data_IF_259903537966
#
_entry.id   IF_259903537966
#
_cell.length_a   1.000
_cell.length_b   1.000
_cell.length_c   1.000
_cell.angle_alpha   90.00
_cell.angle_beta   90.00
_cell.angle_gamma   90.00
#
_symmetry.space_group_name_H-M   'P 1'
#
loop_
_entity.id
_entity.type
_entity.pdbx_description
1 polymer ?
#
# COMPACT_ATOMS: atom_id res chain seq x y z
N UNK A 1 2.58 9.74 -13.43
CA UNK A 1 1.77 10.68 -11.84
C UNK A 1 2.73 11.01 -11.60
N UNK A 2 2.56 12.16 -10.77
CA UNK A 2 3.31 13.12 -9.83
C UNK A 2 3.61 12.70 -8.15
N UNK A 3 4.34 12.51 -7.85
CA UNK A 3 4.19 12.42 -6.37
C UNK A 3 3.32 12.76 -5.37
N UNK A 4 2.92 14.24 -6.01
CA UNK A 4 1.74 14.63 -4.88
C UNK A 4 0.32 14.34 -5.30
N UNK A 5 0.05 13.60 -6.63
CA UNK A 5 -0.75 13.69 -7.24
C UNK A 5 -1.32 11.55 -6.66
N UNK A 6 -0.02 11.06 -6.59
CA UNK A 6 0.04 9.65 -5.67
C UNK A 6 -0.33 9.42 -3.90
N UNK A 7 0.37 10.87 -3.31
CA UNK A 7 -0.06 11.34 -2.10
C UNK A 7 -1.62 11.42 -1.93
N UNK A 8 -2.26 12.45 -2.41
CA UNK A 8 -3.43 12.57 -2.48
C UNK A 8 -4.65 11.32 -2.63
N UNK A 9 -4.12 10.36 -3.60
CA UNK A 9 -4.74 9.11 -3.93
C UNK A 9 -4.63 8.21 -2.56
N UNK A 10 -3.11 8.05 -2.11
CA UNK A 10 -2.91 7.09 -1.26
C UNK A 10 -3.92 7.87 0.28
N UNK A 11 -3.95 9.31 0.42
CA UNK A 11 -4.53 9.92 1.43
C UNK A 11 -6.38 9.36 1.39
N UNK A 12 -6.81 9.55 0.22
CA UNK A 12 -8.17 9.39 -0.32
C UNK A 12 -8.65 7.98 -0.01
N UNK A 13 -7.76 6.96 -0.20
CA UNK A 13 -7.62 5.71 -0.27
C UNK A 13 -8.16 4.75 1.48
N UNK A 14 -6.73 5.84 2.33
CA UNK A 14 -7.02 5.53 3.46
C UNK A 14 -7.81 5.82 4.64
N UNK A 15 -7.99 7.57 4.08
CA UNK A 15 -9.20 7.77 4.89
C UNK A 15 -10.62 7.15 4.68
N UNK A 16 -10.65 7.07 3.02
CA UNK A 16 -11.96 5.98 3.24
C UNK A 16 -12.20 5.20 3.88
N UNK A 17 -10.74 4.34 4.07
CA UNK A 17 -10.98 2.71 4.91
C UNK A 17 -11.69 3.01 6.71
N UNK A 18 -10.12 3.93 6.49
CA UNK A 18 -11.06 4.58 8.39
C UNK A 18 -12.30 4.76 8.23
N UNK A 19 -12.45 6.13 7.37
CA UNK A 19 -14.02 6.05 7.53
C UNK A 19 -15.36 5.16 7.20
N UNK A 20 -14.89 3.84 6.19
CA UNK A 20 -15.55 3.18 6.34
C UNK A 20 -15.63 1.49 7.47
N UNK A 21 -14.38 1.62 7.89
CA UNK A 21 -14.26 0.65 9.46
C UNK A 21 -15.13 1.37 10.98
N UNK A 22 -15.00 2.97 10.83
CA UNK A 22 -15.35 3.17 12.13
C UNK A 22 -17.43 2.81 11.65
N UNK A 23 -18.11 3.67 10.60
CA UNK A 23 -19.26 3.17 9.73
C UNK A 23 -19.24 1.47 10.20
N UNK A 24 -18.78 0.90 9.86
CA UNK A 24 -19.19 -0.71 9.93
C UNK A 24 -19.08 -0.98 11.82
N UNK A 25 -18.19 -0.27 12.57
CA UNK A 25 -17.89 -0.43 14.17
C UNK A 25 -19.05 0.13 14.55
N UNK A 26 -20.09 0.97 14.55
CA UNK A 26 -20.93 2.05 14.72
C UNK A 26 -19.68 2.86 15.71
N UNK A 27 -19.17 3.38 15.44
CA UNK A 27 -18.00 4.34 15.94
C UNK A 27 -18.71 5.51 15.73
N UNK A 28 -18.83 6.56 17.03
CA UNK A 28 -19.95 7.41 17.31
C UNK A 28 -18.62 8.84 17.24
N UNK A 29 -17.04 8.06 17.45
CA UNK A 29 -15.98 9.36 18.07
C UNK A 29 -15.14 9.20 17.15
N UNK A 30 -14.55 9.97 16.66
CA UNK A 30 -13.01 9.98 15.76
C UNK A 30 -12.38 11.01 15.97
N UNK A 31 -11.41 10.40 16.59
CA UNK A 31 -10.16 11.44 17.54
C UNK A 31 -9.33 11.77 16.37
N UNK A 32 -9.09 13.29 16.59
CA UNK A 32 -8.06 14.09 15.90
C UNK A 32 -6.33 12.92 15.61
N UNK A 33 -6.06 12.52 16.93
CA UNK A 33 -5.01 11.91 16.88
C UNK A 33 -5.17 10.58 15.86
N UNK A 34 -6.24 9.72 15.65
CA UNK A 34 -6.04 8.53 14.59
C UNK A 34 -6.47 9.25 13.32
N UNK A 35 -7.18 10.15 12.61
CA UNK A 35 -6.65 11.13 11.51
C UNK A 35 -5.62 10.99 11.42
N UNK A 36 -4.69 11.85 12.03
CA UNK A 36 -3.60 12.09 11.76
C UNK A 36 -2.64 11.08 11.80
N UNK A 37 -2.84 9.77 12.48
CA UNK A 37 -2.38 9.00 12.55
C UNK A 37 -2.16 8.16 10.87
N UNK A 38 -3.48 8.33 10.39
CA UNK A 38 -4.10 7.44 9.22
C UNK A 38 -3.62 8.12 7.51
N UNK A 39 -3.12 9.75 8.45
CA UNK A 39 -2.43 10.29 7.27
C UNK A 39 -1.24 10.28 7.01
N UNK A 40 -0.33 10.48 8.25
CA UNK A 40 1.08 9.76 8.45
C UNK A 40 1.42 8.68 7.58
N UNK A 41 0.73 7.68 7.99
CA UNK A 41 0.95 6.12 7.15
C UNK A 41 0.69 6.12 5.59
N UNK A 42 -0.67 6.57 5.00
CA UNK A 42 -0.92 7.19 4.12
C UNK A 42 0.07 7.62 2.95
N UNK A 43 0.38 8.58 3.63
CA UNK A 43 1.81 9.80 2.77
C UNK A 43 2.95 8.96 2.91
N UNK A 44 3.32 8.28 4.04
CA UNK A 44 4.80 7.29 3.83
C UNK A 44 4.40 6.23 2.90
N UNK A 45 3.30 5.90 3.13
CA UNK A 45 2.96 4.68 1.90
C UNK A 45 2.92 4.87 0.72
N UNK A 46 2.30 6.06 0.16
CA UNK A 46 2.57 6.68 -0.93
C UNK A 46 4.34 7.21 -1.62
N UNK A 47 5.19 7.74 -0.53
CA UNK A 47 6.32 8.24 -0.91
C UNK A 47 7.13 7.13 -0.96
N UNK A 48 7.06 5.62 0.26
CA UNK A 48 8.15 4.78 0.35
C UNK A 48 7.31 3.47 -1.40
N UNK A 49 6.72 3.83 -1.85
CA UNK A 49 5.86 3.22 -3.10
C UNK A 49 6.84 3.50 -4.14
N UNK A 50 7.82 4.74 -4.25
CA UNK A 50 8.35 5.27 -5.28
C UNK A 50 9.12 4.39 -5.65
N UNK A 51 9.53 3.24 -4.77
CA UNK A 51 10.70 2.54 -4.72
C UNK A 51 10.38 0.94 -5.94
N UNK A 52 9.04 1.09 -6.28
CA UNK A 52 8.97 0.29 -7.12
C UNK A 52 9.19 1.26 -8.82
N UNK A 53 9.57 1.98 -8.77
CA UNK A 53 9.58 2.60 -10.27
C UNK A 53 11.26 2.42 -10.54
N UNK A 54 11.75 2.19 -9.57
CA UNK A 54 13.28 1.55 -9.83
C UNK A 54 13.72 0.52 -10.41
N UNK A 55 14.08 0.81 -11.63
CA UNK A 55 14.38 -0.21 -12.95
C UNK A 55 15.17 -1.71 -12.58
N UNK A 56 16.51 -0.94 -11.44
CA UNK A 56 17.17 -1.63 -11.16
C UNK A 56 17.25 -2.76 -9.60
N UNK A 57 15.93 -2.65 -9.28
CA UNK A 57 15.53 -3.74 -8.27
C UNK A 57 14.60 -4.29 -9.35
N UNK A 58 14.40 -5.80 -8.72
CA UNK A 58 13.56 -6.95 -9.08
C UNK A 58 12.36 -6.44 -8.24
N UNK A 59 10.70 -7.00 -8.61
CA UNK A 59 9.65 -6.57 -7.81
C UNK A 59 10.04 -7.57 -6.46
N UNK A 60 9.81 -8.18 -6.11
CA UNK A 60 10.31 -9.37 -5.08
C UNK A 60 11.20 -8.56 -3.94
N UNK A 61 12.70 -7.35 -4.47
CA UNK A 61 13.32 -6.99 -3.75
C UNK A 61 12.84 -5.58 -3.23
N UNK A 62 11.68 -5.16 -4.23
CA UNK A 62 11.08 -3.69 -3.98
C UNK A 62 10.27 -3.93 -2.96
N UNK A 63 9.22 -4.80 -2.49
CA UNK A 63 8.45 -5.48 -1.97
C UNK A 63 9.07 -5.82 -0.59
N UNK A 64 10.05 -6.43 -0.33
CA UNK A 64 10.36 -6.92 0.79
C UNK A 64 11.12 -5.67 1.08
N UNK A 65 12.11 -4.93 0.73
CA UNK A 65 12.20 -3.05 1.53
C UNK A 65 10.93 -2.24 1.47
N UNK A 66 9.84 -2.00 0.54
CA UNK A 66 8.23 -1.58 1.21
C UNK A 66 8.07 -2.28 2.45
N UNK A 67 8.06 -3.30 2.43
CA UNK A 67 7.44 -4.19 3.81
C UNK A 67 7.70 -3.70 5.34
N UNK A 68 9.35 -3.91 5.38
CA UNK A 68 10.32 -3.30 6.32
C UNK A 68 10.09 -2.29 6.46
N UNK A 69 10.22 -1.18 5.79
CA UNK A 69 10.14 0.86 5.54
C UNK A 69 9.00 0.52 6.54
N UNK A 70 7.32 0.21 5.57
CA UNK A 70 6.02 0.75 6.51
C UNK A 70 6.01 -0.10 7.94
N UNK A 71 6.32 -1.11 8.17
CA UNK A 71 6.37 -1.92 9.68
C UNK A 71 7.15 -1.40 10.09
N UNK A 72 8.70 -0.86 10.04
CA UNK A 72 9.32 0.18 10.41
C UNK A 72 8.51 1.66 11.20
N UNK A 73 7.93 2.39 10.05
CA UNK A 73 7.46 3.18 10.41
C UNK A 73 6.19 3.42 11.37
N UNK A 74 5.35 2.36 10.99
CA UNK A 74 4.15 1.72 11.67
C UNK A 74 4.65 1.90 13.69
N UNK A 75 5.51 0.73 13.74
CA UNK A 75 5.91 0.91 15.02
C UNK A 75 6.61 2.23 15.18
N UNK A 76 7.35 3.09 14.64
CA UNK A 76 7.47 4.32 15.20
C UNK A 76 6.40 5.03 15.47
N UNK A 77 5.50 4.91 14.80
CA UNK A 77 4.06 6.15 15.22
C UNK A 77 3.39 5.59 16.02
N UNK A 78 3.74 4.29 16.14
CA UNK A 78 2.47 3.93 17.29
C UNK A 78 3.23 4.19 18.60
N UNK A 79 4.46 4.19 18.71
CA UNK A 79 5.25 3.97 20.12
C UNK A 79 5.42 5.81 20.55
N UNK A 80 4.76 6.91 19.35
CA UNK A 80 5.06 8.15 19.68
C UNK A 80 3.85 8.25 19.89
N UNK A 81 3.00 7.58 19.18
CA UNK A 81 1.25 7.82 19.61
C UNK A 81 0.83 6.97 21.22
N UNK A 82 1.69 6.90 21.13
CA UNK A 82 1.22 5.99 23.29
C UNK A 82 0.09 4.88 22.30
N UNK A 83 -0.08 4.44 21.44
CA UNK A 83 -1.41 3.23 21.65
C UNK A 83 -0.47 2.35 22.26
N UNK A 84 -1.30 1.35 22.81
CA UNK A 84 -1.36 0.44 24.16
C UNK A 84 -2.02 -0.79 22.84
N UNK A 85 -0.87 -1.85 22.09
CA UNK A 85 -2.05 -2.65 21.31
C UNK A 85 -1.10 -4.01 21.35
N UNK A 86 -1.65 -5.37 21.02
CA UNK A 86 -0.80 -6.55 20.97
C UNK A 86 0.26 -6.15 19.46
N UNK A 87 1.39 -5.96 19.45
CA UNK A 87 2.21 -5.51 18.42
C UNK A 87 2.36 -6.71 17.60
N UNK A 88 2.25 -8.31 17.74
CA UNK A 88 2.09 -9.37 17.43
C UNK A 88 1.02 -9.37 16.29
N UNK A 89 -0.26 -9.27 16.50
CA UNK A 89 -1.60 -8.76 16.13
C UNK A 89 -1.28 -8.18 14.83
N UNK A 90 -0.62 -6.79 15.15
CA UNK A 90 -0.49 -5.69 14.53
C UNK A 90 0.45 -5.97 13.40
N UNK A 91 1.65 -6.85 13.59
CA UNK A 91 2.40 -7.11 12.42
C UNK A 91 2.02 -8.64 11.65
N UNK A 92 1.23 -9.41 12.38
CA UNK A 92 0.14 -10.45 11.52
C UNK A 92 -0.82 -10.13 10.46
N UNK A 93 -1.44 -9.15 10.61
CA UNK A 93 -2.13 -7.77 10.16
C UNK A 93 -1.78 -7.44 8.88
N UNK A 94 -0.79 -6.46 9.12
CA UNK A 94 0.56 -6.27 7.77
C UNK A 94 0.78 -6.98 7.28
N UNK A 95 0.94 -8.37 7.42
CA UNK A 95 1.48 -9.38 6.89
C UNK A 95 1.04 -9.98 5.91
N UNK A 96 -0.69 -10.20 6.41
CA UNK A 96 -1.74 -10.76 5.57
C UNK A 96 -1.85 -9.77 4.38
N UNK A 97 -2.16 -8.35 4.35
CA UNK A 97 -2.56 -7.23 3.53
C UNK A 97 -1.35 -7.70 2.28
N UNK A 98 -0.19 -7.68 2.76
CA UNK A 98 0.88 -7.54 2.12
C UNK A 98 1.01 -9.25 1.02
N UNK A 99 0.57 -10.52 1.61
CA UNK A 99 0.39 -11.27 0.86
C UNK A 99 -0.42 -11.42 0.13
N UNK A 100 -1.98 -10.83 0.96
CA UNK A 100 -2.98 -10.60 -0.29
C UNK A 100 -2.46 -9.78 -1.69
N UNK A 101 -1.75 -8.71 -1.62
CA UNK A 101 -1.52 -8.10 -2.44
C UNK A 101 -0.53 -8.24 -3.81
N UNK A 102 0.08 -8.98 -2.77
CA UNK A 102 1.56 -9.63 -3.91
C UNK A 102 0.86 -10.32 -4.63
N UNK A 103 -0.19 -11.27 -4.20
CA UNK A 103 -1.22 -12.55 -4.99
C UNK A 103 -1.81 -11.67 -6.10
N UNK A 104 -2.61 -10.28 -5.54
CA UNK A 104 -3.23 -9.48 -6.82
C UNK A 104 -2.12 -9.24 -7.64
N UNK A 105 -0.96 -8.74 -7.42
CA UNK A 105 -0.58 -7.94 -8.43
C UNK A 105 0.38 -9.08 -9.10
N UNK A 106 0.89 -10.10 -8.79
CA UNK A 106 1.41 -11.10 -9.23
C UNK A 106 -0.24 -11.35 -10.78
N UNK A 107 -1.02 -11.66 -10.29
CA UNK A 107 -2.34 -11.94 -11.57
C UNK A 107 -2.47 -10.59 -12.11
N UNK A 108 -2.40 -9.68 -11.87
CA UNK A 108 -2.19 -8.20 -12.70
C UNK A 108 -1.17 -8.40 -13.61
N UNK A 109 0.41 -8.44 -13.36
CA UNK A 109 1.38 -8.70 -14.10
C UNK A 109 1.11 -9.53 -15.13
N UNK A 110 0.77 -10.43 -14.77
CA UNK A 110 0.76 -11.84 -15.64
C UNK A 110 -0.34 -11.78 -16.67
N UNK A 111 -1.43 -11.03 -16.50
CA UNK A 111 -2.50 -10.67 -17.66
C UNK A 111 -1.99 -9.44 -18.65
N UNK A 112 -1.56 -8.03 -17.53
CA UNK A 112 -0.76 -7.48 -18.97
C UNK A 112 0.29 -7.96 -19.53
N UNK A 113 1.03 -9.08 -19.33
CA UNK A 113 2.28 -9.67 -19.92
C UNK A 113 1.55 -10.40 -21.45
N UNK A 114 0.25 -11.00 -20.99
CA UNK A 114 -0.91 -11.44 -22.12
C UNK A 114 -1.30 -10.34 -23.06
N UNK A 115 -1.24 -9.88 -22.58
CA UNK A 115 -2.24 -8.19 -23.16
C UNK A 115 -0.78 -7.81 -23.64
N UNK A 116 0.04 -7.89 -23.63
CA UNK A 116 1.57 -6.81 -24.52
C UNK A 116 1.72 -8.21 -25.12
N UNK A 117 2.27 -9.35 -25.34
CA UNK A 117 2.38 -10.48 -26.04
C UNK A 117 1.31 -10.98 -27.29
N UNK A 118 -0.15 -10.62 -27.23
CA UNK A 118 -1.12 -10.73 -27.72
C UNK A 118 -0.78 -8.88 -28.92
N UNK A 119 -0.54 -7.67 -28.21
CA UNK A 119 -0.64 -6.48 -29.20
C UNK A 119 0.67 -6.74 -29.98
N UNK A 120 1.86 -7.39 -29.32
CA UNK A 120 2.84 -7.15 -30.43
C UNK A 120 2.48 -8.35 -31.69
N UNK A 121 2.08 -9.73 -31.41
CA UNK A 121 1.71 -10.96 -32.15
C UNK A 121 0.44 -9.84 -33.19
N UNK A 122 -0.21 -9.03 -33.06
CA UNK A 122 -1.13 -8.28 -34.12
C UNK A 122 -0.14 -7.28 -34.85
N UNK A 123 0.60 -6.86 -34.10
CA UNK A 123 1.94 -5.69 -34.87
C UNK A 123 2.50 -6.65 -36.10
N UNK A 124 2.90 -7.62 -35.47
CA UNK A 124 4.24 -8.88 -36.27
C UNK A 124 3.17 -9.52 -37.26
N UNK A 125 1.79 -9.39 -37.34
CA UNK A 125 0.97 -10.17 -38.43
C UNK A 125 0.50 -8.84 -39.35
N UNK A 126 0.42 -7.16 -39.51
CA UNK A 126 0.25 -6.71 -40.13
C UNK A 126 1.50 -6.08 -41.49
N UNK A 127 3.04 -6.73 -40.81
CA UNK A 127 3.54 -6.64 -41.67
C UNK A 127 3.79 -7.73 -42.49
#
# INVERSE_FOLDING_TARGET
MSILQRCFKALGIGSFIYLLILFINNGVVVYTSEVIYVFAISIFIALTSYIFNIDALNFITCLVIHYILVDMFVIIVNYAMHFTGNYSNLFFSIFIIYVVSFIITTIQTRLTVKQLNHLIGQVHLKH
#
